data_IF_241800581304
#
_entry.id   IF_241800581304
#
_cell.length_a   1.000
_cell.length_b   1.000
_cell.length_c   1.000
_cell.angle_alpha   90.00
_cell.angle_beta   90.00
_cell.angle_gamma   90.00
#
_symmetry.space_group_name_H-M   'P 1'
#
loop_
_entity.id
_entity.type
_entity.pdbx_description
1 polymer ?
#
# COMPACT_ATOMS: atom_id res chain seq x y z
N UNK A 1 24.08 -53.04 14.40
CA UNK A 1 22.55 -52.20 14.23
C UNK A 1 23.43 -51.06 14.92
N UNK A 2 23.00 -49.96 13.50
CA UNK A 2 23.40 -48.35 13.90
C UNK A 2 22.25 -47.52 14.36
N UNK A 3 22.85 -46.65 15.16
CA UNK A 3 21.81 -45.89 15.84
C UNK A 3 21.47 -44.69 15.10
N UNK A 4 20.01 -44.77 15.23
CA UNK A 4 19.14 -42.90 14.41
C UNK A 4 20.08 -41.84 15.30
N UNK A 5 20.80 -40.72 14.40
CA UNK A 5 20.93 -39.76 14.86
C UNK A 5 19.72 -38.61 14.33
N UNK A 6 19.81 -37.26 16.03
CA UNK A 6 19.45 -36.50 16.26
C UNK A 6 18.14 -35.62 15.31
N UNK A 7 17.33 -36.26 15.56
CA UNK A 7 15.93 -35.31 16.08
C UNK A 7 16.46 -33.81 16.41
N UNK A 8 17.67 -33.63 17.80
CA UNK A 8 17.76 -32.51 18.60
C UNK A 8 18.26 -31.07 17.57
N UNK A 9 18.85 -30.94 16.41
CA UNK A 9 20.09 -30.66 15.68
C UNK A 9 18.15 -29.36 15.16
N UNK A 10 17.68 -30.29 14.55
CA UNK A 10 16.77 -28.80 14.00
C UNK A 10 15.63 -28.18 14.52
N UNK A 11 15.60 -28.70 15.82
CA UNK A 11 14.48 -27.60 16.52
C UNK A 11 15.37 -26.65 17.32
N UNK A 12 16.81 -26.66 17.59
CA UNK A 12 17.19 -25.78 18.11
C UNK A 12 17.87 -24.54 17.29
N UNK A 13 18.09 -24.76 15.88
CA UNK A 13 18.14 -23.66 14.63
C UNK A 13 16.36 -23.14 14.62
N UNK A 14 15.32 -23.78 14.28
CA UNK A 14 14.33 -22.74 14.47
C UNK A 14 14.08 -22.37 15.61
N UNK A 15 14.32 -22.96 16.95
CA UNK A 15 14.26 -21.65 17.89
C UNK A 15 15.26 -20.22 17.85
N UNK A 16 16.45 -20.66 17.31
CA UNK A 16 17.09 -19.74 16.87
C UNK A 16 16.86 -18.60 16.05
N UNK A 17 16.00 -18.80 15.01
CA UNK A 17 15.83 -18.40 13.91
C UNK A 17 14.25 -17.26 14.53
N UNK A 18 13.45 -18.02 15.32
CA UNK A 18 11.75 -17.36 15.85
C UNK A 18 12.12 -15.92 17.14
N UNK A 19 14.00 -16.91 17.57
CA UNK A 19 14.24 -15.39 18.37
C UNK A 19 14.56 -14.14 18.06
N UNK A 20 15.82 -14.26 16.71
CA UNK A 20 15.92 -13.61 15.82
C UNK A 20 15.37 -12.46 15.51
N UNK A 21 14.08 -13.36 14.76
CA UNK A 21 12.24 -12.67 14.62
C UNK A 21 12.38 -11.64 15.57
N UNK A 22 12.28 -12.28 16.42
CA UNK A 22 11.09 -11.56 17.59
C UNK A 22 12.33 -10.54 18.42
N UNK A 23 13.48 -10.35 18.15
CA UNK A 23 14.83 -9.85 18.64
C UNK A 23 14.70 -8.72 17.42
N UNK A 24 14.54 -8.71 16.39
CA UNK A 24 14.42 -7.86 15.16
C UNK A 24 13.19 -6.89 15.51
N UNK A 25 12.15 -7.56 15.43
CA UNK A 25 10.79 -7.67 15.59
C UNK A 25 10.85 -6.26 17.06
N UNK A 26 11.61 -6.51 17.84
CA UNK A 26 11.51 -5.86 19.11
C UNK A 26 12.77 -4.52 19.16
N UNK A 27 13.45 -4.80 17.95
CA UNK A 27 14.87 -3.90 17.70
C UNK A 27 14.09 -3.01 16.34
N UNK A 28 13.25 -2.83 15.84
CA UNK A 28 12.21 -2.67 14.63
C UNK A 28 11.25 -1.38 15.66
N UNK A 29 10.70 -1.73 16.50
CA UNK A 29 10.20 -1.64 17.58
C UNK A 29 10.48 -0.72 18.97
N UNK A 30 11.78 -0.71 18.76
CA UNK A 30 12.72 -0.06 19.71
C UNK A 30 13.57 1.39 19.15
N UNK A 31 13.74 1.05 17.52
CA UNK A 31 13.97 2.22 16.73
C UNK A 31 12.72 3.27 16.25
N UNK A 32 11.43 2.34 16.32
CA UNK A 32 10.53 3.15 16.10
C UNK A 32 10.21 4.30 17.04
N UNK A 33 10.69 3.65 18.92
CA UNK A 33 10.19 4.39 19.93
C UNK A 33 11.61 4.93 19.87
N UNK A 34 12.19 6.05 19.39
CA UNK A 34 12.79 6.92 20.30
C UNK A 34 12.72 7.36 21.15
N UNK A 35 13.44 7.54 21.95
CA UNK A 35 12.83 8.08 23.64
C UNK A 35 12.76 9.31 23.17
N UNK A 36 11.76 10.35 23.45
CA UNK A 36 11.40 11.58 23.71
C UNK A 36 10.65 12.09 22.84
N UNK A 37 9.22 11.26 22.13
CA UNK A 37 8.75 12.52 21.75
C UNK A 37 7.02 11.63 22.41
N UNK A 38 5.91 12.35 22.48
CA UNK A 38 4.89 11.53 23.30
C UNK A 38 3.69 11.77 22.02
N UNK A 39 4.50 11.62 20.80
CA UNK A 39 3.65 12.17 19.62
C UNK A 39 3.01 10.31 19.29
N UNK A 40 2.11 10.29 18.75
CA UNK A 40 1.58 8.42 18.50
C UNK A 40 2.08 8.23 17.00
N UNK A 41 2.58 7.13 16.95
CA UNK A 41 3.22 6.61 15.53
C UNK A 41 1.89 6.41 14.58
N UNK A 42 2.02 7.80 13.49
CA UNK A 42 0.71 8.08 12.50
C UNK A 42 1.24 7.02 11.33
N UNK A 43 0.45 6.05 10.91
CA UNK A 43 0.61 5.37 10.09
C UNK A 43 -0.50 6.27 8.64
N UNK A 44 -0.39 6.18 7.80
CA UNK A 44 -0.64 6.64 6.30
C UNK A 44 -0.93 5.11 5.35
N UNK A 45 -2.11 5.12 5.46
CA UNK A 45 -3.11 4.11 4.32
C UNK A 45 -3.13 4.79 3.20
N UNK A 46 -2.29 4.40 1.95
CA UNK A 46 -2.88 4.73 0.57
C UNK A 46 -3.88 3.87 -0.46
N UNK A 47 -5.25 4.16 -0.56
CA UNK A 47 -5.42 3.20 -1.70
C UNK A 47 -5.49 3.44 -2.83
N UNK A 48 -5.67 2.26 -3.51
CA UNK A 48 -5.99 2.15 -5.02
C UNK A 48 -6.97 3.38 -5.62
N UNK A 49 -6.80 2.93 -7.18
CA UNK A 49 -7.37 4.43 -7.75
C UNK A 49 -6.72 4.38 -8.83
N UNK A 50 -6.03 4.00 -9.67
CA UNK A 50 -5.17 4.33 -11.00
C UNK A 50 -4.36 6.13 -11.53
N UNK A 51 -5.41 6.40 -12.17
CA UNK A 51 -5.38 8.22 -12.31
C UNK A 51 -5.35 8.97 -11.43
N UNK A 52 -6.64 9.05 -10.26
CA UNK A 52 -7.25 9.45 -9.54
C UNK A 52 -6.24 9.80 -8.04
N UNK A 53 -5.16 8.37 -8.22
CA UNK A 53 -3.89 8.12 -7.14
C UNK A 53 -2.98 9.61 -7.27
N UNK A 54 -3.07 10.69 -8.18
CA UNK A 54 -1.88 11.52 -7.96
C UNK A 54 -3.38 12.47 -7.00
N UNK A 55 -3.91 12.48 -6.55
CA UNK A 55 -4.16 13.09 -5.23
C UNK A 55 -3.70 12.52 -3.81
N UNK A 56 -3.23 11.69 -4.54
CA UNK A 56 -2.47 11.28 -2.69
C UNK A 56 -1.03 12.06 -2.73
N UNK A 57 -0.65 12.92 -3.97
CA UNK A 57 0.66 13.49 -4.08
C UNK A 57 0.00 14.49 -3.20
N UNK A 58 -1.47 15.41 -3.25
CA UNK A 58 -1.76 16.55 -2.92
C UNK A 58 -1.79 15.79 -1.43
N UNK A 59 -2.37 15.31 -0.97
CA UNK A 59 -2.56 14.59 0.91
C UNK A 59 -0.79 14.89 1.41
N UNK A 60 -0.01 13.87 0.60
CA UNK A 60 1.22 13.92 1.00
C UNK A 60 1.97 15.21 1.46
N UNK A 61 1.53 16.41 -0.01
CA UNK A 61 2.25 18.27 0.05
C UNK A 61 1.60 18.60 1.62
N UNK A 62 0.11 18.39 2.00
CA UNK A 62 -0.17 18.92 3.08
C UNK A 62 0.65 18.30 4.13
N UNK A 63 0.71 16.97 4.30
CA UNK A 63 1.26 16.41 5.47
C UNK A 63 2.30 17.12 6.07
N UNK A 64 3.19 17.28 4.49
CA UNK A 64 4.64 17.81 5.00
C UNK A 64 4.25 19.78 4.97
N UNK A 65 3.95 20.33 4.52
CA UNK A 65 3.61 21.36 4.53
C UNK A 65 3.76 21.73 6.30
N UNK A 66 2.94 21.02 7.11
CA UNK A 66 1.72 21.13 8.56
C UNK A 66 2.70 20.24 8.68
N UNK A 67 4.29 19.51 8.85
CA UNK A 67 5.15 18.52 9.49
C UNK A 67 4.65 17.71 10.58
N UNK A 68 3.20 16.88 9.95
CA UNK A 68 2.68 16.09 10.47
C UNK A 68 3.77 14.94 10.58
N UNK A 69 4.34 13.84 11.18
CA UNK A 69 4.95 13.16 11.12
C UNK A 69 4.43 11.82 10.74
N UNK A 70 4.43 11.15 9.63
CA UNK A 70 4.25 9.97 8.80
C UNK A 70 5.33 9.22 9.33
N UNK A 71 5.06 7.97 9.95
CA UNK A 71 5.75 6.98 10.57
C UNK A 71 6.10 6.16 9.76
N UNK A 72 4.54 5.28 8.89
CA UNK A 72 4.78 4.21 8.37
C UNK A 72 4.09 4.76 7.54
N UNK A 73 3.68 3.96 5.88
CA UNK A 73 2.70 3.92 4.86
C UNK A 73 2.58 2.61 4.28
N UNK A 74 1.59 2.39 4.26
CA UNK A 74 1.33 1.28 3.51
C UNK A 74 0.26 1.83 2.57
N UNK A 75 0.42 1.02 1.06
CA UNK A 75 0.56 1.29 -0.15
C UNK A 75 -0.51 -0.27 -0.94
N UNK A 76 -1.54 0.30 -1.72
CA UNK A 76 -2.52 -0.58 -2.46
C UNK A 76 -2.22 0.18 -4.04
N UNK A 77 -1.85 -0.83 -5.10
CA UNK A 77 -1.63 0.09 -6.47
C UNK A 77 -0.89 1.21 -6.63
N UNK A 78 -1.75 2.22 -7.26
CA UNK A 78 -1.51 3.64 -7.58
C UNK A 78 -0.63 3.74 -5.83
N UNK A 79 -1.41 3.62 -5.18
CA UNK A 79 -1.10 4.07 -3.53
C UNK A 79 0.19 3.17 -3.19
N UNK A 80 0.37 2.02 -3.60
CA UNK A 80 2.00 1.27 -3.50
C UNK A 80 3.20 2.21 -4.41
N UNK A 81 2.56 2.49 -5.68
CA UNK A 81 3.63 3.04 -6.29
C UNK A 81 3.85 4.69 -5.81
N UNK A 82 2.73 5.26 -5.48
CA UNK A 82 3.35 7.05 -4.72
C UNK A 82 3.70 6.27 -3.46
N UNK A 83 3.58 5.91 -2.64
CA UNK A 83 4.09 5.29 -1.33
C UNK A 83 5.47 4.90 -1.71
N UNK A 84 5.59 3.70 -2.57
CA UNK A 84 7.18 3.57 -2.97
C UNK A 84 8.10 4.77 -3.08
N UNK A 85 7.82 5.52 -4.46
CA UNK A 85 8.41 6.43 -4.97
C UNK A 85 8.65 7.84 -3.33
N UNK A 86 7.80 8.07 -2.65
CA UNK A 86 8.00 9.14 -1.84
C UNK A 86 8.46 8.43 -0.67
N UNK A 87 8.62 7.28 -0.15
CA UNK A 87 9.21 6.67 0.97
C UNK A 87 11.02 6.91 0.48
N UNK A 88 11.47 6.02 -0.74
CA UNK A 88 12.38 6.11 -1.44
C UNK A 88 13.45 7.02 -1.17
N UNK A 89 12.34 8.48 -1.01
CA UNK A 89 13.15 9.82 -0.42
C UNK A 89 12.73 10.99 -1.87
N UNK A 90 12.46 10.52 -2.78
CA UNK A 90 11.86 11.63 -3.91
C UNK A 90 11.42 12.68 -2.82
N UNK A 91 11.54 13.89 -3.72
CA UNK A 91 11.20 14.86 -2.97
C UNK A 91 9.53 15.52 -3.46
N UNK A 92 8.51 15.72 -2.80
CA UNK A 92 7.06 16.02 -3.34
C UNK A 92 7.32 16.72 -4.45
N UNK A 93 8.38 17.93 -5.11
CA UNK A 93 8.16 18.40 -5.84
C UNK A 93 8.93 17.52 -7.38
N UNK A 94 9.72 17.24 -7.55
CA UNK A 94 10.07 15.79 -7.75
C UNK A 94 8.93 14.95 -8.18
N UNK A 95 8.51 14.56 -7.71
CA UNK A 95 7.12 13.79 -7.38
C UNK A 95 6.07 14.02 -8.57
N UNK A 96 5.64 15.53 -7.91
CA UNK A 96 4.90 16.02 -8.51
C UNK A 96 4.93 16.21 -10.29
N UNK A 97 6.16 16.54 -10.58
CA UNK A 97 7.11 17.02 -12.00
C UNK A 97 6.73 15.33 -12.77
N UNK A 98 7.20 14.39 -11.93
CA UNK A 98 6.80 12.85 -12.28
C UNK A 98 5.46 12.45 -12.59
N UNK A 99 4.53 13.26 -11.75
CA UNK A 99 2.69 12.83 -12.31
C UNK A 99 2.31 13.47 -13.05
N UNK A 100 2.87 14.78 -13.33
CA UNK A 100 2.60 15.44 -14.69
C UNK A 100 3.34 14.44 -16.01
N UNK A 101 4.25 14.36 -16.09
CA UNK A 101 4.61 13.57 -17.31
C UNK A 101 4.02 11.93 -17.72
N UNK A 102 3.53 11.62 -16.55
CA UNK A 102 3.10 10.04 -16.69
C UNK A 102 1.67 10.13 -17.80
N UNK A 103 1.70 9.01 -18.57
CA UNK A 103 0.89 8.67 -19.19
C UNK A 103 0.98 7.21 -18.91
N UNK A 104 -0.94 6.49 -19.29
CA UNK A 104 -1.14 4.96 -19.45
C UNK A 104 0.43 4.18 -20.00
N UNK A 105 0.58 4.72 -21.03
CA UNK A 105 1.51 4.15 -21.68
C UNK A 105 3.29 4.69 -21.27
N UNK A 106 3.40 4.88 -19.95
CA UNK A 106 4.37 4.92 -18.92
C UNK A 106 4.91 3.57 -18.54
N UNK A 107 3.68 3.44 -18.18
CA UNK A 107 3.46 1.85 -16.87
C UNK A 107 3.38 0.48 -17.92
N UNK A 108 2.40 0.90 -19.10
CA UNK A 108 1.29 -0.22 -19.61
C UNK A 108 2.16 -0.26 -20.81
N UNK A 109 2.42 -1.53 -21.59
CA UNK A 109 2.64 -2.15 -22.77
C UNK A 109 1.23 -3.05 -23.07
N UNK A 110 0.92 -2.68 -24.33
CA UNK A 110 -0.51 -3.73 -24.84
C UNK A 110 0.41 -4.57 -25.19
N UNK A 111 -0.44 -5.81 -25.31
CA UNK A 111 -0.01 -7.37 -25.38
C UNK A 111 -0.86 -8.13 -25.98
N UNK A 112 -0.78 -9.33 -26.74
CA UNK A 112 -1.87 -10.00 -26.62
C UNK A 112 -2.24 -11.38 -26.19
N UNK A 113 -2.47 -11.50 -25.46
CA UNK A 113 -2.92 -12.54 -23.98
C UNK A 113 -3.75 -13.08 -23.71
N UNK A 114 -3.85 -14.26 -22.98
CA UNK A 114 -5.18 -14.53 -22.78
C UNK A 114 -4.98 -14.67 -21.26
N UNK A 115 -4.31 -13.71 -20.65
CA UNK A 115 -4.60 -13.64 -19.25
C UNK A 115 -4.71 -11.86 -18.90
N UNK A 116 -4.67 -11.37 -20.21
CA UNK A 116 -4.83 -9.95 -19.40
C UNK A 116 -4.35 -8.84 -21.28
N UNK A 117 -4.81 -7.55 -21.19
CA UNK A 117 -4.27 -6.87 -22.58
C UNK A 117 -3.55 -6.18 -22.85
N UNK A 118 -2.49 -5.70 -21.16
CA UNK A 118 -1.32 -5.25 -20.96
C UNK A 118 -0.63 -5.84 -19.99
N UNK A 119 0.94 -5.78 -20.41
CA UNK A 119 1.84 -6.14 -19.46
C UNK A 119 2.31 -4.52 -18.98
N UNK A 120 2.83 -5.09 -17.52
CA UNK A 120 3.34 -3.82 -16.79
C UNK A 120 4.68 -3.72 -16.55
N UNK A 121 5.68 -4.41 -17.75
CA UNK A 121 6.87 -4.55 -17.59
C UNK A 121 7.72 -3.55 -17.49
N UNK A 122 7.23 -2.55 -18.08
CA UNK A 122 7.17 -0.80 -18.58
C UNK A 122 7.94 -0.04 -17.04
N UNK A 123 6.68 -0.49 -15.98
CA UNK A 123 6.73 0.16 -14.68
C UNK A 123 8.04 -0.61 -14.21
N UNK A 124 9.21 -1.66 -14.34
CA UNK A 124 10.37 -1.95 -13.85
C UNK A 124 11.08 -0.82 -14.23
N UNK A 125 11.11 -0.58 -15.44
CA UNK A 125 12.29 0.71 -16.06
C UNK A 125 11.37 1.91 -15.23
N UNK A 126 10.64 2.03 -15.07
CA UNK A 126 10.32 3.46 -14.48
C UNK A 126 10.61 3.21 -12.84
N UNK A 127 10.22 3.09 -12.18
CA UNK A 127 10.65 2.61 -10.91
C UNK A 127 12.22 2.64 -10.80
N UNK A 128 12.97 1.46 -11.59
CA UNK A 128 14.35 1.76 -11.87
C UNK A 128 15.07 3.31 -11.85
N UNK A 129 14.02 3.93 -12.58
CA UNK A 129 14.99 5.55 -12.85
C UNK A 129 14.74 6.22 -11.82
N UNK A 130 13.07 6.46 -11.11
CA UNK A 130 12.34 7.39 -10.03
C UNK A 130 12.87 6.83 -8.69
N UNK A 131 13.16 5.78 -8.35
CA UNK A 131 13.37 5.35 -7.09
C UNK A 131 14.56 5.58 -6.90
N UNK A 132 15.20 6.39 -5.76
CA UNK A 132 16.05 6.60 -4.99
C UNK A 132 17.16 5.53 -4.29
N UNK A 133 16.10 4.85 -3.78
CA UNK A 133 16.97 3.21 -2.99
C UNK A 133 15.83 2.08 -4.06
N UNK A 134 16.09 0.70 -4.22
CA UNK A 134 15.49 -0.26 -4.38
C UNK A 134 15.05 -1.36 -3.42
N UNK A 135 15.53 -1.27 -2.63
CA UNK A 135 15.40 -2.21 -1.45
C UNK A 135 14.64 -1.56 -0.01
N UNK A 136 13.64 -2.21 0.58
CA UNK A 136 12.61 -1.55 1.72
C UNK A 136 13.14 -1.16 2.99
N UNK A 137 14.65 -2.10 3.08
CA UNK A 137 15.34 -1.86 4.13
C UNK A 137 15.99 -0.34 4.21
N UNK A 138 16.24 0.18 2.71
CA UNK A 138 16.90 1.42 2.80
C UNK A 138 16.18 2.63 2.63
N UNK A 139 14.84 2.45 2.46
CA UNK A 139 13.59 3.09 2.91
C UNK A 139 13.77 4.33 3.59
N UNK A 140 13.41 5.90 3.33
CA UNK A 140 13.46 6.72 4.62
C UNK A 140 12.36 6.81 5.66
N UNK A 141 11.11 6.16 5.15
CA UNK A 141 9.91 5.47 5.96
C UNK A 141 9.38 4.34 5.34
N UNK A 142 9.11 3.23 6.63
CA UNK A 142 9.31 2.12 6.55
C UNK A 142 8.12 1.85 5.31
N UNK A 143 7.57 1.05 4.41
CA UNK A 143 6.21 0.72 3.61
C UNK A 143 6.22 -0.69 3.63
N UNK A 144 4.95 -0.72 3.74
CA UNK A 144 4.23 -1.79 3.55
C UNK A 144 3.45 -1.82 1.84
N UNK A 145 4.12 -3.06 1.05
CA UNK A 145 2.97 -2.71 -0.58
C UNK A 145 2.06 -4.05 -0.48
N UNK A 146 0.91 -3.97 -0.73
CA UNK A 146 0.27 -5.12 -0.79
C UNK A 146 -0.12 -5.53 -2.02
N UNK A 147 -0.53 -6.95 -2.17
CA UNK A 147 -0.88 -7.63 -3.41
C UNK A 147 -2.14 -8.56 -2.65
N UNK A 148 -2.91 -9.36 -3.67
CA UNK A 148 -3.38 -10.45 -3.80
C UNK A 148 -3.06 -11.95 -4.24
N UNK A 149 -3.03 -12.87 -3.44
CA UNK A 149 -2.30 -14.17 -4.12
C UNK A 149 -3.83 -14.83 -5.22
N UNK A 150 -3.29 -14.67 -5.78
CA UNK A 150 -4.42 -15.21 -6.63
C UNK A 150 -4.53 -16.87 -6.78
N UNK A 151 -4.16 -17.49 -6.32
CA UNK A 151 -4.68 -18.98 -6.14
C UNK A 151 -5.26 -18.88 -4.76
N UNK A 152 -5.37 -18.35 -3.96
CA UNK A 152 -5.71 -18.47 -2.13
C UNK A 152 -7.10 -16.85 -2.29
N UNK A 153 -6.31 -16.21 -2.97
CA UNK A 153 -7.00 -14.99 -2.62
C UNK A 153 -6.98 -14.23 -1.47
N UNK A 154 -5.82 -14.70 -0.64
CA UNK A 154 -5.26 -14.05 0.41
C UNK A 154 -4.42 -12.96 -0.24
N UNK A 155 -4.85 -11.52 1.20
CA UNK A 155 -3.92 -10.13 0.67
C UNK A 155 -2.20 -11.14 1.28
N UNK A 156 -1.51 -10.55 0.89
CA UNK A 156 0.03 -10.38 0.88
C UNK A 156 0.60 -8.91 1.17
N UNK A 157 1.19 -9.10 1.80
CA UNK A 157 2.18 -7.65 2.34
C UNK A 157 3.60 -8.11 2.29
N UNK A 158 4.77 -6.99 1.72
CA UNK A 158 5.44 -7.25 1.15
C UNK A 158 6.63 -5.23 1.81
N UNK A 159 7.34 -5.98 2.88
CA UNK A 159 8.15 -4.95 3.49
C UNK A 159 9.52 -5.65 3.23
N UNK A 160 10.04 -6.34 2.69
CA UNK A 160 11.28 -6.72 3.07
C UNK A 160 11.82 -7.31 1.18
N UNK A 161 13.20 -7.00 1.08
CA UNK A 161 13.70 -7.16 -0.30
C UNK A 161 13.55 -6.09 -1.01
N UNK A 162 13.47 -6.48 -2.82
CA UNK A 162 13.73 -5.59 -3.74
C UNK A 162 12.01 -4.96 -3.52
N UNK A 163 11.53 -3.86 -4.17
CA UNK A 163 10.25 -3.06 -4.02
C UNK A 163 10.11 -2.91 -5.77
N UNK A 164 10.28 -3.32 -6.25
CA UNK A 164 9.86 -3.08 -7.70
C UNK A 164 8.46 -4.19 -8.27
N UNK A 165 9.40 -5.29 -7.77
CA UNK A 165 8.05 -6.62 -8.03
C UNK A 165 6.65 -6.85 -7.52
N UNK A 166 7.24 -6.23 -5.71
CA UNK A 166 5.98 -5.92 -4.97
C UNK A 166 4.87 -4.67 -5.43
N UNK A 167 5.69 -3.66 -5.85
CA UNK A 167 4.93 -2.61 -6.59
C UNK A 167 4.32 -2.85 -7.78
N UNK A 168 5.36 -3.88 -9.08
CA UNK A 168 4.71 -3.82 -10.27
C UNK A 168 2.99 -5.28 -9.26
N UNK A 169 3.23 -6.05 -8.60
CA UNK A 169 2.48 -7.35 -8.23
C UNK A 169 0.69 -6.42 -7.93
N UNK A 170 1.25 -5.19 -6.96
CA UNK A 170 0.17 -4.44 -6.25
C UNK A 170 -0.57 -3.79 -7.53
N UNK A 171 -0.40 -3.69 -8.78
CA UNK A 171 -0.69 -2.80 -9.76
C UNK A 171 -1.41 -3.67 -10.75
N UNK A 172 -1.18 -4.92 -10.89
CA UNK A 172 -1.59 -6.07 -11.73
C UNK A 172 -3.12 -6.22 -11.41
N UNK A 173 -3.87 -5.36 -12.10
CA UNK A 173 -5.11 -4.96 -11.93
C UNK A 173 -6.33 -6.05 -12.68
N UNK A 174 -7.09 -7.28 -12.03
CA UNK A 174 -7.44 -7.88 -13.10
C UNK A 174 -7.71 -7.57 -14.13
N UNK A 175 -7.62 -8.56 -15.25
CA UNK A 175 -8.74 -8.19 -16.38
C UNK A 175 -7.76 -7.18 -17.68
N UNK A 176 -7.13 -6.29 -16.75
CA UNK A 176 -6.44 -4.84 -17.78
C UNK A 176 -5.00 -5.47 -17.43
N UNK A 177 -3.98 -6.43 -16.71
CA UNK A 177 -2.86 -6.23 -16.70
C UNK A 177 -2.30 -7.59 -16.13
N UNK A 178 -1.32 -8.58 -17.08
CA UNK A 178 -0.60 -10.01 -16.39
C UNK A 178 -0.62 -9.91 -14.84
N UNK A 179 -1.21 -11.16 -14.14
CA UNK A 179 -0.31 -11.44 -13.24
C UNK A 179 0.82 -11.64 -13.28
N UNK A 180 1.58 -11.22 -11.98
CA UNK A 180 2.90 -11.06 -11.97
C UNK A 180 3.46 -12.37 -10.70
N UNK A 181 4.24 -13.04 -11.20
CA UNK A 181 5.17 -14.13 -10.22
C UNK A 181 6.20 -14.10 -9.41
N UNK A 182 6.06 -13.84 -8.40
CA UNK A 182 7.29 -13.40 -7.47
C UNK A 182 7.45 -14.94 -6.94
N UNK A 183 8.84 -15.37 -6.70
CA UNK A 183 8.72 -16.78 -6.55
C UNK A 183 8.07 -17.36 -6.07
N UNK A 184 7.37 -18.15 -7.30
CA UNK A 184 6.49 -19.49 -7.71
C UNK A 184 4.84 -18.82 -7.53
N UNK A 185 4.85 -17.79 -6.77
CA UNK A 185 3.17 -17.03 -6.33
C UNK A 185 2.88 -16.26 -7.51
N UNK A 186 1.80 -16.29 -8.25
CA UNK A 186 1.02 -15.53 -9.18
C UNK A 186 -0.24 -14.35 -7.71
N UNK A 187 0.60 -13.15 -8.40
CA UNK A 187 -0.02 -12.25 -7.49
C UNK A 187 -0.87 -11.74 -8.62
N UNK A 188 -1.97 -10.53 -8.18
CA UNK A 188 -3.11 -9.78 -9.13
C UNK A 188 -2.82 -8.21 -8.21
N UNK A 189 -3.58 -7.28 -8.05
CA UNK A 189 -3.52 -6.40 -7.43
C UNK A 189 -3.98 -6.20 -5.94
N UNK A 190 -3.58 -5.45 -5.00
CA UNK A 190 -3.96 -5.31 -3.78
C UNK A 190 -5.11 -5.27 -3.55
N UNK A 191 -6.05 -4.28 -4.31
CA UNK A 191 -7.45 -3.83 -4.34
C UNK A 191 -8.47 -4.91 -3.88
N UNK A 192 -8.24 -6.43 -4.23
CA UNK A 192 -9.42 -7.34 -3.96
C UNK A 192 -8.97 -7.98 -2.88
N UNK A 193 -8.16 -7.50 -1.52
CA UNK A 193 -7.52 -7.92 -0.39
C UNK A 193 -7.43 -6.67 -0.11
N UNK A 194 -7.11 -5.82 -0.21
CA UNK A 194 -6.79 -4.13 0.90
C UNK A 194 -7.20 -3.23 0.02
N UNK A 195 -8.10 -2.60 -0.34
CA UNK A 195 -8.21 -1.54 -0.90
C UNK A 195 -7.88 -0.34 -0.68
N UNK A 196 -7.86 -0.28 0.88
CA UNK A 196 -7.09 0.79 1.50
C UNK A 196 -6.61 -0.02 2.32
N UNK A 197 -5.23 0.17 2.63
CA UNK A 197 -4.09 -1.22 3.34
C UNK A 197 -4.39 -0.71 5.10
N UNK A 198 -5.44 -0.31 5.86
CA UNK A 198 -5.52 0.11 7.12
C UNK A 198 -4.92 -0.93 8.22
N UNK A 199 -5.63 -2.12 8.09
CA UNK A 199 -4.56 -3.40 8.68
C UNK A 199 -3.63 -4.03 8.79
N UNK A 200 -2.68 -3.47 7.64
CA UNK A 200 -1.74 -3.47 7.50
C UNK A 200 -0.57 -2.61 8.24
N UNK A 201 -1.32 -1.38 8.01
CA UNK A 201 -0.70 -0.53 8.67
C UNK A 201 -0.60 -0.66 10.47
N UNK A 202 -1.81 -1.64 10.98
CA UNK A 202 -1.22 -1.70 12.37
C UNK A 202 -0.59 -2.92 12.82
N UNK A 203 -0.73 -3.80 11.51
CA UNK A 203 0.27 -5.22 11.90
C UNK A 203 1.53 -4.15 11.99
N UNK A 204 1.69 -3.45 11.18
CA UNK A 204 3.30 -2.56 11.00
C UNK A 204 3.70 -1.73 12.52
N UNK A 205 2.35 -2.19 13.11
CA UNK A 205 2.80 -0.57 14.64
C UNK A 205 2.35 0.46 14.33
N UNK A 206 1.38 0.76 14.04
CA UNK A 206 0.31 2.55 13.61
C UNK A 206 -0.39 2.51 14.78
N UNK A 207 -0.12 3.62 15.53
CA UNK A 207 -1.02 3.72 16.58
C UNK A 207 -2.29 4.68 15.89
N UNK A 208 -1.78 5.26 14.87
CA UNK A 208 -2.85 5.98 14.89
C UNK A 208 -3.09 5.93 12.96
N UNK A 209 -3.96 5.48 12.67
CA UNK A 209 -4.11 5.07 11.00
C UNK A 209 -4.89 6.43 10.16
N UNK A 210 -4.11 7.59 8.95
CA UNK A 210 -4.86 8.31 8.72
C UNK A 210 -4.81 7.09 6.88
N UNK A 211 -6.32 7.15 6.73
CA UNK A 211 -6.50 6.23 5.59
C UNK A 211 -6.73 7.33 4.40
N UNK A 212 -6.50 7.35 3.30
CA UNK A 212 -6.77 8.01 1.50
C UNK A 212 -7.54 7.23 1.10
N UNK A 213 -8.53 6.98 0.86
CA UNK A 213 -9.79 6.41 0.19
C UNK A 213 -10.01 7.27 -1.60
N UNK A 214 -9.75 6.70 -2.34
CA UNK A 214 -9.87 7.55 -4.02
C UNK A 214 -11.46 6.64 -4.40
N UNK A 215 -12.29 6.98 -3.87
CA UNK A 215 -13.91 6.28 -3.94
C UNK A 215 -14.19 6.82 -5.54
N UNK A 216 -14.63 5.51 -5.65
CA UNK A 216 -15.09 5.78 -7.13
C UNK A 216 -15.85 6.23 -7.18
N UNK A 217 -16.98 6.89 -8.67
CA UNK A 217 -18.29 6.80 -8.75
C UNK A 217 -18.59 6.36 -9.72
N UNK A 218 -19.92 6.04 -9.47
CA UNK A 218 -20.39 4.82 -10.05
C UNK A 218 -21.35 6.00 -11.15
N UNK A 219 -21.07 5.79 -12.62
CA UNK A 219 -21.69 6.35 -13.86
C UNK A 219 -23.72 5.69 -13.62
N UNK A 220 -24.23 6.27 -12.35
CA UNK A 220 -25.47 6.16 -12.11
C UNK A 220 -26.81 5.58 -13.48
N UNK A 221 -26.44 6.44 -14.62
CA UNK A 221 -27.10 6.74 -15.48
C UNK A 221 -26.43 6.49 -16.91
N UNK A 222 -25.44 5.84 -17.21
CA UNK A 222 -24.78 5.46 -18.15
C UNK A 222 -24.74 4.00 -18.38
N UNK A 223 -24.73 3.68 -19.51
CA UNK A 223 -24.74 2.06 -19.35
C UNK A 223 -23.47 1.80 -19.91
N UNK A 224 -22.79 0.41 -19.47
CA UNK A 224 -21.26 0.35 -19.57
C UNK A 224 -20.55 0.67 -21.50
N UNK A 225 -19.97 1.47 -21.72
CA UNK A 225 -19.20 1.02 -22.69
C UNK A 225 -18.36 0.24 -23.57
N UNK A 226 -18.06 -0.39 -22.68
CA UNK A 226 -17.02 -1.59 -22.89
C UNK A 226 -16.90 -2.16 -21.50
N UNK A 227 -15.92 -3.40 -22.08
CA UNK A 227 -15.34 -4.71 -21.23
C UNK A 227 -14.55 -4.07 -20.07
N UNK A 228 -13.86 -3.07 -20.26
CA UNK A 228 -13.19 -2.46 -19.40
C UNK A 228 -13.71 -1.46 -18.03
N UNK A 229 -15.28 -0.52 -18.22
CA UNK A 229 -16.27 -0.29 -17.48
C UNK A 229 -16.72 -1.21 -16.91
N UNK A 230 -17.18 -2.76 -17.67
CA UNK A 230 -17.78 -3.21 -16.54
C UNK A 230 -16.91 -3.89 -15.57
N UNK A 231 -15.32 -4.65 -15.91
CA UNK A 231 -14.35 -4.77 -14.84
C UNK A 231 -14.65 -4.06 -13.95
N UNK A 232 -14.52 -3.23 -14.21
CA UNK A 232 -14.02 -1.97 -12.92
C UNK A 232 -15.15 -1.23 -12.12
N UNK A 233 -16.51 -1.23 -13.31
CA UNK A 233 -17.45 -1.61 -12.29
C UNK A 233 -17.94 -2.16 -10.90
N UNK A 234 -17.54 -3.46 -11.77
CA UNK A 234 -17.60 -4.68 -10.84
C UNK A 234 -17.05 -4.70 -9.50
N UNK A 235 -15.46 -4.84 -10.06
CA UNK A 235 -14.25 -4.26 -8.71
C UNK A 235 -15.13 -3.18 -8.03
N UNK A 236 -15.28 -2.15 -8.12
CA UNK A 236 -15.84 -0.88 -7.32
C UNK A 236 -17.01 -1.32 -6.32
N UNK A 237 -17.79 -2.03 -7.06
CA UNK A 237 -19.01 -2.37 -6.13
C UNK A 237 -18.57 -3.37 -5.30
N UNK A 238 -17.58 -4.28 -5.70
CA UNK A 238 -17.17 -4.96 -4.96
C UNK A 238 -15.97 -4.12 -3.64
N UNK A 239 -15.57 -3.32 -3.56
CA UNK A 239 -14.50 -2.45 -3.44
C UNK A 239 -15.61 -1.76 -1.78
N UNK A 240 -16.58 -0.93 -2.55
CA UNK A 240 -17.71 -0.51 -1.22
C UNK A 240 -18.26 -1.61 -0.87
N UNK A 241 -18.63 -2.62 -1.41
CA UNK A 241 -19.33 -3.53 0.15
C UNK A 241 -17.79 -4.03 0.62
N UNK A 242 -16.85 -4.12 0.94
CA UNK A 242 -16.11 -4.09 1.78
C UNK A 242 -14.98 -3.34 2.53
N UNK A 243 -16.04 -1.77 2.18
CA UNK A 243 -15.35 -0.87 2.42
C UNK A 243 -15.83 -0.96 4.28
N UNK A 244 -16.54 -1.75 4.96
CA UNK A 244 -16.70 -2.01 6.06
C UNK A 244 -15.40 -2.32 6.95
N UNK A 245 -15.03 -3.15 6.17
CA UNK A 245 -13.37 -4.37 6.86
C UNK A 245 -12.73 -2.71 6.88
N UNK A 246 -11.85 -2.42 6.11
CA UNK A 246 -10.73 -1.41 6.09
C UNK A 246 -11.52 -0.21 6.93
N UNK A 247 -12.08 0.37 6.89
CA UNK A 247 -12.66 1.54 7.70
C UNK A 247 -12.53 1.78 9.45
N UNK A 248 -13.04 0.68 9.97
CA UNK A 248 -12.84 0.41 11.15
C UNK A 248 -11.94 0.24 12.14
N UNK A 249 -10.57 0.13 10.99
CA UNK A 249 -9.12 0.07 10.84
C UNK A 249 -8.65 1.52 11.59
N UNK A 250 -9.38 2.49 10.45
CA UNK A 250 -8.84 3.73 10.16
C UNK A 250 -9.37 4.51 11.40
N UNK A 251 -8.31 5.53 12.13
CA UNK A 251 -9.18 6.67 12.86
C UNK A 251 -9.45 7.94 12.16
N UNK A 252 -8.83 8.14 11.16
CA UNK A 252 -9.59 9.08 9.87
C UNK A 252 -9.35 8.64 8.78
N UNK A 253 -10.62 9.00 8.26
CA UNK A 253 -10.55 8.49 6.20
C UNK A 253 -10.46 10.24 5.62
N UNK A 254 -9.87 10.40 4.76
CA UNK A 254 -9.86 11.13 3.92
C UNK A 254 -10.09 10.99 2.27
N UNK A 255 -11.34 11.58 2.10
CA UNK A 255 -11.79 11.08 0.70
C UNK A 255 -12.10 13.06 -0.49
N UNK A 256 -10.60 12.31 -1.00
CA UNK A 256 -9.89 13.52 -1.83
C UNK A 256 -11.40 13.55 -2.43
N UNK A 257 -12.22 14.28 -3.72
CA UNK A 257 -13.37 14.36 -4.39
C UNK A 257 -12.56 14.25 -5.51
N UNK A 258 -12.47 12.97 -6.32
CA UNK A 258 -12.20 12.65 -7.93
C UNK A 258 -13.23 12.33 -8.50
N UNK A 259 -14.58 12.98 -7.96
CA UNK A 259 -15.96 12.74 -8.85
C UNK A 259 -15.37 13.42 -10.20
N UNK A 260 -15.89 13.12 -11.45
CA UNK A 260 -15.50 13.24 -12.38
C UNK A 260 -14.75 12.98 -13.07
N UNK A 261 -13.54 12.68 -12.26
CA UNK A 261 -12.29 11.77 -13.28
C UNK A 261 -12.66 10.26 -13.44
N UNK A 262 -12.02 10.10 -14.96
CA UNK A 262 -11.64 8.86 -15.26
C UNK A 262 -10.58 8.44 -14.75
N UNK A 263 -10.20 6.92 -14.70
CA UNK A 263 -9.18 5.97 -14.66
C UNK A 263 -8.14 6.49 -15.17
N UNK A 264 -7.80 6.80 -16.34
CA UNK A 264 -7.02 7.16 -17.29
C UNK A 264 -6.88 8.43 -17.67
N UNK A 265 -7.31 9.63 -16.47
CA UNK A 265 -6.93 11.22 -16.93
C UNK A 265 -5.68 11.65 -16.37
N UNK A 266 -4.94 10.69 -16.69
CA UNK A 266 -3.23 11.34 -16.39
C UNK A 266 -2.93 12.93 -16.94
N UNK A 267 -3.87 13.26 -17.69
CA UNK A 267 -3.44 14.56 -18.16
C UNK A 267 -4.09 15.61 -17.26
N UNK A 268 -5.11 15.23 -16.42
CA UNK A 268 -5.29 16.25 -15.12
C UNK A 268 -4.64 15.73 -13.96
N UNK A 269 -3.79 15.66 -13.99
CA UNK A 269 -2.68 15.43 -12.74
C UNK A 269 -3.06 16.40 -11.66
N UNK A 270 -2.90 17.89 -11.83
CA UNK A 270 -2.55 19.06 -11.16
C UNK A 270 -3.87 19.54 -10.81
N UNK A 271 -5.03 19.23 -11.12
CA UNK A 271 -6.41 18.91 -10.74
C UNK A 271 -6.92 17.96 -9.49
N UNK A 272 -6.24 16.90 -9.37
CA UNK A 272 -6.48 15.41 -8.77
C UNK A 272 -5.38 15.83 -7.40
N UNK A 273 -4.32 16.24 -8.02
CA UNK A 273 -3.45 17.13 -6.42
C UNK A 273 -4.31 17.82 -5.47
N UNK A 274 -4.91 19.01 -6.38
CA UNK A 274 -5.32 19.91 -5.66
C UNK A 274 -6.75 19.42 -4.73
N UNK A 275 -7.04 17.91 -5.35
CA UNK A 275 -8.16 17.46 -4.51
C UNK A 275 -7.70 17.18 -3.62
N UNK A 276 -6.68 16.31 -3.66
CA UNK A 276 -6.02 15.61 -2.80
C UNK A 276 -5.70 16.83 -1.64
N UNK A 277 -5.26 17.84 -1.90
CA UNK A 277 -4.69 19.04 -0.86
C UNK A 277 -5.79 19.67 -0.28
N UNK A 278 -6.92 19.93 -0.81
CA UNK A 278 -8.30 20.44 -0.52
C UNK A 278 -8.46 19.30 0.88
N UNK A 279 -8.76 17.83 0.43
CA UNK A 279 -9.16 17.03 2.10
C UNK A 279 -8.48 16.97 2.35
N UNK A 280 -7.28 16.78 2.08
CA UNK A 280 -5.93 16.84 3.47
C UNK A 280 -6.35 18.12 4.32
N UNK A 281 -6.76 19.33 3.77
CA UNK A 281 -6.67 20.44 4.57
C UNK A 281 -7.61 20.48 5.65
N UNK A 282 -8.94 20.06 4.76
CA UNK A 282 -10.14 19.44 5.50
C UNK A 282 -9.68 18.98 6.74
N UNK A 283 -8.83 17.96 7.08
CA UNK A 283 -9.23 16.59 8.02
C UNK A 283 -7.62 17.11 8.54
N UNK A 284 -6.98 18.41 8.89
CA UNK A 284 -5.47 19.00 9.63
C UNK A 284 -6.63 18.87 10.85
N UNK A 285 -7.70 19.66 10.90
CA UNK A 285 -7.90 19.51 12.64
C UNK A 285 -8.29 18.78 13.17
N UNK A 286 -8.77 17.21 12.85
CA UNK A 286 -8.57 16.26 13.38
C UNK A 286 -7.18 15.66 13.75
N UNK A 287 -6.26 15.58 12.59
CA UNK A 287 -5.05 15.28 12.19
C UNK A 287 -3.85 15.69 13.72
N UNK A 288 -3.90 16.84 14.01
CA UNK A 288 -3.75 17.82 14.55
C UNK A 288 -3.84 17.30 16.41
N UNK A 289 -5.38 17.36 16.57
CA UNK A 289 -5.57 16.87 17.75
C UNK A 289 -4.84 15.52 18.32
N UNK A 290 -4.19 14.49 17.75
CA UNK A 290 -3.56 13.30 17.66
C UNK A 290 -1.71 13.78 18.27
N UNK A 291 -1.47 14.92 17.59
CA UNK A 291 -0.27 15.45 18.17
C UNK A 291 -0.36 16.14 19.93
N UNK A 292 -1.56 16.54 20.11
CA UNK A 292 -1.76 17.48 21.27
C UNK A 292 -1.88 16.41 22.47
N UNK A 293 -2.36 15.21 21.84
CA UNK A 293 -2.55 13.99 23.07
C UNK A 293 -1.68 13.24 23.41
N UNK A 294 -1.06 13.30 24.35
CA UNK A 294 -0.08 12.15 24.78
C UNK A 294 -0.62 10.82 24.24
N UNK A 295 0.56 9.97 23.63
CA UNK A 295 0.39 8.63 23.58
C UNK A 295 -0.25 7.94 24.52
N UNK A 296 -1.65 7.67 24.54
CA UNK A 296 -2.45 6.49 25.15
C UNK A 296 -1.19 5.14 25.82
N UNK A 297 -0.54 5.21 26.94
CA UNK A 297 -0.76 3.45 26.97
C UNK A 297 -0.96 3.12 26.21
N UNK A 298 -0.72 1.47 25.76
CA UNK A 298 -1.52 0.72 24.76
C UNK A 298 -1.96 0.10 25.61
N UNK A 299 -3.67 0.55 26.04
CA UNK A 299 -4.68 -0.71 26.70
C UNK A 299 -4.28 -1.90 25.66
N UNK A 300 -4.16 -3.00 26.35
CA UNK A 300 -3.64 -4.40 25.92
C UNK A 300 -4.36 -4.86 24.92
N UNK A 301 -4.69 -5.15 23.84
CA UNK A 301 -5.27 -5.58 22.78
C UNK A 301 -6.40 -6.00 23.17
N UNK A 302 -7.22 -6.10 23.05
CA UNK A 302 -8.55 -7.07 23.38
C UNK A 302 -8.18 -7.85 21.86
N UNK A 303 -7.46 -9.55 22.79
CA UNK A 303 -7.26 -10.29 21.48
C UNK A 303 -8.80 -10.22 20.41
N UNK A 304 -7.80 -10.31 19.62
CA UNK A 304 -8.76 -10.28 18.14
C UNK A 304 -9.19 -11.99 17.83
N UNK A 305 -9.50 -12.36 17.12
CA UNK A 305 -9.53 -13.92 16.25
C UNK A 305 -8.16 -13.48 15.45
N UNK A 306 -7.16 -14.40 15.72
CA UNK A 306 -5.85 -14.37 14.77
C UNK A 306 -6.42 -14.65 13.54
N UNK A 307 -6.41 -13.53 12.13
CA UNK A 307 -6.47 -13.99 11.19
C UNK A 307 -5.10 -15.42 10.93
N UNK A 308 -5.46 -16.02 10.33
CA UNK A 308 -4.61 -17.37 10.09
C UNK A 308 -3.01 -16.61 9.63
N UNK A 309 -2.24 -17.28 10.32
CA UNK A 309 -0.66 -16.41 9.56
C UNK A 309 -0.76 -16.94 8.46
N UNK A 310 0.24 -16.01 7.48
CA UNK A 310 0.51 -16.53 5.77
C UNK A 310 1.35 -17.97 6.50
N UNK A 311 0.83 -18.61 5.65
CA UNK A 311 2.11 -20.45 5.06
C UNK A 311 3.48 -19.78 5.48
N UNK A 312 3.98 -20.22 6.09
CA UNK A 312 6.17 -20.19 6.13
C UNK A 312 5.76 -20.54 4.55
N UNK A 313 7.46 -19.40 4.05
CA UNK A 313 7.69 -19.46 2.49
C UNK A 313 8.17 -20.93 2.37
N UNK A 314 8.21 -21.92 1.39
CA UNK A 314 9.04 -22.78 1.38
C UNK A 314 10.84 -22.31 0.92
N UNK A 315 11.29 -22.52 1.94
CA UNK A 315 13.22 -22.99 1.81
C UNK A 315 13.38 -23.26 0.95
N UNK A 316 14.57 -22.96 0.15
CA UNK A 316 14.63 -23.18 -1.27
C UNK A 316 15.70 -24.64 -1.18
#
# INVERSE_FOLDING_TARGET
MPGTPGRGVAVKGFEKIVRSVQALGRELSRKAAAPGLPIPAIGLALGGGFARGMAHIGVLKVLEEERIPVRIVAGTSVGALIGAVYCSGLSLEELEKVAHSCRFTTFARWTVSRYGFASNDRMVSFLTRVLKVKTFEDLRIPLGVTATDFNTGKGVVFHSGSIIDPVRASCAYPGMFLPVNIRGRWLVDGMLSYPVPTHPLRDMGAERVLAVHLKGQWSKDSAPRNLFDVIGQSFAIAQDMMGHLWRGAADLVVEPDVAGFGYDDFKRAGELIRAGEVAMRQALPEVRKWLETPAETPVAAKARPALPSPAPMPAD
#
